data_IF_563056608651
#
_entry.id   IF_563056608651
#
_cell.length_a   1.000
_cell.length_b   1.000
_cell.length_c   1.000
_cell.angle_alpha   90.00
_cell.angle_beta   90.00
_cell.angle_gamma   90.00
#
_symmetry.space_group_name_H-M   'P 1'
#
loop_
_entity.id
_entity.type
_entity.pdbx_description
1 polymer ?
#
# COMPACT_ATOMS: atom_id res chain seq x y z
N UNK A 1 17.62 -11.01 19.64
CA UNK A 1 16.45 -10.02 19.99
C UNK A 1 15.91 -8.67 19.27
N UNK A 2 17.04 -7.78 19.03
CA UNK A 2 16.67 -6.55 17.78
C UNK A 2 16.33 -6.54 16.47
N UNK A 3 17.26 -8.21 15.92
CA UNK A 3 16.79 -8.17 14.80
C UNK A 3 15.72 -8.74 14.07
N UNK A 4 14.28 -9.75 15.42
CA UNK A 4 13.01 -9.43 14.77
C UNK A 4 12.05 -9.08 15.47
N UNK A 5 12.43 -7.84 16.77
CA UNK A 5 12.02 -6.46 16.65
C UNK A 5 11.66 -5.91 15.26
N UNK A 6 12.97 -5.85 14.50
CA UNK A 6 13.18 -4.87 13.39
C UNK A 6 12.18 -5.31 12.53
N UNK A 7 12.41 -6.97 12.17
CA UNK A 7 11.16 -7.22 11.00
C UNK A 7 9.75 -7.37 12.05
N UNK A 8 9.38 -7.54 12.93
CA UNK A 8 8.12 -7.64 13.32
C UNK A 8 7.28 -6.19 12.87
N UNK A 9 7.98 -5.12 13.67
CA UNK A 9 7.58 -3.73 13.11
C UNK A 9 7.29 -3.71 11.73
N UNK A 10 8.71 -4.06 10.95
CA UNK A 10 8.30 -4.13 9.33
C UNK A 10 7.10 -4.38 9.29
N UNK A 11 6.87 -5.51 9.24
CA UNK A 11 5.18 -6.36 8.87
C UNK A 11 4.21 -5.87 9.70
N UNK A 12 4.40 -5.43 10.07
CA UNK A 12 3.17 -4.43 11.34
C UNK A 12 3.04 -3.16 10.23
N UNK A 13 4.29 -2.15 9.66
CA UNK A 13 3.74 -1.39 8.73
C UNK A 13 3.37 -1.78 7.49
N UNK A 14 4.26 -2.78 6.86
CA UNK A 14 3.34 -3.41 5.71
C UNK A 14 1.77 -3.55 5.41
N UNK A 15 1.18 -4.14 6.79
CA UNK A 15 -0.21 -4.26 7.20
C UNK A 15 -1.01 -3.13 7.15
N UNK A 16 -0.30 -2.61 8.25
CA UNK A 16 -0.77 -0.71 8.22
C UNK A 16 -1.33 -0.14 7.14
N UNK A 17 -0.15 0.03 6.51
CA UNK A 17 -0.43 0.72 4.75
C UNK A 17 -1.15 -0.05 4.18
N UNK A 18 -1.36 -1.53 4.09
CA UNK A 18 -2.86 -2.49 3.51
C UNK A 18 -3.96 -1.88 3.91
N UNK A 19 -3.90 -1.78 5.22
CA UNK A 19 -4.97 -1.43 5.89
C UNK A 19 -5.87 0.37 5.74
N UNK A 20 -4.86 0.84 5.49
CA UNK A 20 -5.03 2.14 4.93
C UNK A 20 -5.57 2.95 3.91
N UNK A 21 -4.79 1.60 2.53
CA UNK A 21 -5.06 1.85 1.45
C UNK A 21 -6.38 1.15 0.91
N UNK A 22 -6.98 -0.37 1.91
CA UNK A 22 -8.22 -0.26 1.64
C UNK A 22 -9.06 0.41 2.14
N UNK A 23 -9.50 0.77 3.26
CA UNK A 23 -10.02 1.93 4.11
C UNK A 23 -10.15 3.13 3.23
N UNK A 24 -9.28 3.60 3.13
CA UNK A 24 -9.29 5.12 1.84
C UNK A 24 -10.10 4.46 1.38
N UNK A 25 -10.15 3.50 -0.06
CA UNK A 25 -10.29 3.26 -1.07
C UNK A 25 -11.54 2.22 -1.00
N UNK A 26 -12.28 1.83 0.37
CA UNK A 26 -13.58 0.96 0.30
C UNK A 26 -14.98 2.23 0.46
N UNK A 27 -14.23 3.17 0.59
CA UNK A 27 -15.52 4.28 0.89
C UNK A 27 -16.12 4.78 -0.36
N UNK A 28 -15.82 4.47 -1.69
CA UNK A 28 -15.96 4.76 -3.02
C UNK A 28 -16.19 3.45 -4.16
N UNK A 29 -15.70 2.31 -3.70
CA UNK A 29 -16.04 1.05 -4.32
C UNK A 29 -14.62 1.46 -5.15
N UNK A 30 -13.60 1.82 -5.12
CA UNK A 30 -12.81 2.43 -6.06
C UNK A 30 -11.44 1.43 -6.13
N UNK A 31 -11.05 0.74 -4.83
CA UNK A 31 -10.15 -0.36 -4.92
C UNK A 31 -10.88 -1.54 -6.20
N UNK A 32 -12.24 -1.86 -6.55
CA UNK A 32 -12.66 -2.73 -7.27
C UNK A 32 -12.71 -2.44 -9.14
N UNK A 33 -12.42 -1.15 -8.92
CA UNK A 33 -12.79 -0.26 -10.42
C UNK A 33 -11.68 0.68 -10.42
N UNK A 34 -10.29 0.32 -9.65
CA UNK A 34 -9.24 1.53 -10.21
C UNK A 34 -8.79 0.91 -11.14
N UNK A 35 -8.63 2.14 -11.91
CA UNK A 35 -8.26 1.84 -13.56
C UNK A 35 -6.83 1.92 -13.41
N UNK A 36 -5.91 0.71 -14.61
CA UNK A 36 -4.81 0.70 -14.26
C UNK A 36 -3.96 2.00 -14.31
N UNK A 37 -2.83 1.99 -13.90
CA UNK A 37 -1.87 2.93 -13.93
C UNK A 37 -1.61 3.43 -15.07
N UNK A 38 -1.56 5.12 -15.38
CA UNK A 38 -1.25 5.09 -16.50
C UNK A 38 0.37 4.89 -17.52
N UNK A 39 0.43 4.42 -18.28
CA UNK A 39 1.76 3.65 -18.74
C UNK A 39 3.11 5.32 -18.83
N UNK A 40 2.00 6.33 -19.31
CA UNK A 40 2.60 7.79 -19.51
C UNK A 40 3.59 8.00 -17.90
N UNK A 41 2.68 7.74 -16.81
CA UNK A 41 3.27 8.35 -15.69
C UNK A 41 4.41 7.44 -15.13
N UNK A 42 5.19 6.13 -15.54
CA UNK A 42 6.56 5.46 -15.59
C UNK A 42 7.25 6.20 -15.56
N UNK A 43 7.01 7.33 -16.72
CA UNK A 43 7.93 8.42 -16.85
C UNK A 43 8.86 9.08 -15.48
N UNK A 44 7.93 9.12 -14.92
CA UNK A 44 8.64 9.73 -13.34
C UNK A 44 8.70 9.19 -12.24
N UNK A 45 8.78 7.92 -11.96
CA UNK A 45 9.45 6.78 -11.29
C UNK A 45 11.10 7.16 -11.51
N UNK A 46 11.28 7.25 -10.01
CA UNK A 46 12.72 7.48 -9.68
C UNK A 46 13.04 5.95 -9.23
#
# INVERSE_FOLDING_TARGET
>A
MHKFLFSLLGVVNAVALMAVTFSANSACCWVFHQPEFPAEANAFKK
#
